data_IF_423922227155
#
_entry.id   IF_423922227155
#
_cell.length_a   1.000
_cell.length_b   1.000
_cell.length_c   1.000
_cell.angle_alpha   90.00
_cell.angle_beta   90.00
_cell.angle_gamma   90.00
#
_symmetry.space_group_name_H-M   'P 1'
#
loop_
_entity.id
_entity.type
_entity.pdbx_description
1 polymer ?
#
# COMPACT_ATOMS: atom_id res chain seq x y z
N UNK A 1 -1.49 -21.34 -8.56
CA UNK A 1 -1.02 -20.95 -7.70
C UNK A 1 -1.36 -19.94 -6.69
N UNK A 2 -2.32 -20.29 -5.72
CA UNK A 2 -2.46 -19.86 -4.37
C UNK A 2 -1.55 -18.48 -4.18
N UNK A 3 -1.15 -17.18 -4.42
CA UNK A 3 -0.23 -16.21 -3.86
C UNK A 3 -0.58 -15.81 -2.73
N UNK A 4 0.30 -16.50 -1.80
CA UNK A 4 -0.20 -16.09 -0.29
C UNK A 4 -0.16 -14.42 0.20
N UNK A 5 -0.40 -13.54 0.43
CA UNK A 5 -0.21 -12.18 0.48
C UNK A 5 0.55 -12.21 1.62
N UNK A 6 1.84 -11.50 1.50
CA UNK A 6 3.10 -11.18 2.43
C UNK A 6 3.11 -9.90 2.35
N UNK A 7 3.10 -9.49 3.97
CA UNK A 7 3.76 -8.05 4.15
C UNK A 7 3.04 -8.33 5.50
N UNK A 8 2.97 -6.63 6.12
CA UNK A 8 2.44 -6.17 7.24
C UNK A 8 1.06 -5.62 7.21
N UNK A 9 0.16 -5.61 7.85
CA UNK A 9 -1.00 -4.85 7.96
C UNK A 9 -2.65 -5.70 8.24
N UNK A 10 -3.17 -5.42 8.20
CA UNK A 10 -5.19 -6.32 8.47
C UNK A 10 -5.31 -7.12 7.37
N UNK A 11 -5.37 -8.30 8.11
CA UNK A 11 -6.12 -9.18 6.62
C UNK A 11 -7.55 -8.54 6.17
N UNK A 12 -8.35 -7.91 6.73
CA UNK A 12 -9.43 -7.55 5.88
C UNK A 12 -9.11 -5.65 5.37
N UNK A 13 -8.08 -5.31 4.67
CA UNK A 13 -7.49 -4.03 4.61
C UNK A 13 -8.48 -3.64 3.36
N UNK A 14 -8.73 -1.86 3.35
CA UNK A 14 -9.11 -1.00 2.60
C UNK A 14 -8.18 -0.89 1.17
N UNK A 15 -7.32 -0.76 1.89
CA UNK A 15 -5.75 0.12 1.41
C UNK A 15 -4.48 -0.82 1.57
N UNK A 16 -4.17 -1.18 0.14
CA UNK A 16 -2.95 -2.24 0.61
C UNK A 16 -1.94 -1.19 0.05
N UNK A 17 -0.44 -1.25 0.32
CA UNK A 17 0.54 -0.52 -0.44
C UNK A 17 1.84 -1.66 -0.53
N UNK A 18 2.36 -1.89 -2.40
CA UNK A 18 3.15 -2.36 -2.01
C UNK A 18 4.60 -1.80 -2.50
N UNK A 19 5.58 -2.88 -1.99
CA UNK A 19 6.69 -2.31 -2.30
C UNK A 19 7.91 -3.49 -2.36
N UNK A 20 9.22 -3.08 -2.78
CA UNK A 20 9.91 -4.07 -3.72
C UNK A 20 10.44 -4.83 -2.65
N UNK A 21 11.00 -4.50 -1.31
CA UNK A 21 11.72 -5.18 -0.44
C UNK A 21 11.07 -5.55 0.86
N UNK A 22 11.18 -6.04 1.47
CA UNK A 22 10.89 -6.32 2.91
C UNK A 22 11.74 -5.63 3.88
N UNK A 23 11.57 -5.25 5.19
CA UNK A 23 12.81 -4.62 6.08
C UNK A 23 13.63 -5.51 6.26
N UNK A 24 15.04 -5.33 5.74
CA UNK A 24 16.40 -6.15 6.03
C UNK A 24 16.34 -6.80 7.64
N UNK A 25 15.37 -7.47 8.25
CA UNK A 25 15.29 -8.50 9.55
C UNK A 25 14.94 -9.61 9.36
N UNK A 26 15.64 -10.36 10.14
CA UNK A 26 15.14 -12.09 10.24
C UNK A 26 14.09 -11.91 10.27
N UNK A 27 13.46 -11.40 10.99
CA UNK A 27 12.15 -11.98 11.48
C UNK A 27 11.09 -11.75 10.18
N UNK A 28 11.55 -10.85 8.95
CA UNK A 28 10.76 -10.37 7.79
C UNK A 28 11.12 -11.65 6.10
N UNK A 29 12.55 -11.78 6.69
CA UNK A 29 13.26 -13.45 5.96
C UNK A 29 12.15 -14.69 5.69
N UNK A 30 11.77 -14.76 6.98
CA UNK A 30 10.45 -15.90 7.17
C UNK A 30 9.03 -15.87 7.51
N UNK A 31 8.67 -14.84 7.28
CA UNK A 31 7.54 -14.71 7.00
C UNK A 31 6.84 -14.60 5.67
N UNK A 32 5.66 -15.43 5.98
CA UNK A 32 4.86 -16.29 5.51
C UNK A 32 3.39 -15.76 4.53
N UNK A 33 3.13 -14.75 5.45
CA UNK A 33 1.66 -14.31 5.43
C UNK A 33 1.44 -12.68 5.81
N UNK A 34 0.34 -11.89 5.54
CA UNK A 34 0.24 -10.61 6.01
C UNK A 34 -0.03 -11.18 7.72
N UNK A 35 0.78 -10.15 8.61
CA UNK A 35 0.41 -9.85 10.06
C UNK A 35 0.58 -8.70 10.70
N UNK A 36 -0.58 -8.21 11.57
CA UNK A 36 -0.80 -7.53 11.86
C UNK A 36 0.63 -6.44 12.43
N UNK A 37 1.14 -5.38 12.89
CA UNK A 37 2.11 -4.88 13.47
C UNK A 37 1.27 -4.43 14.98
N UNK A 38 2.07 -4.95 15.88
CA UNK A 38 2.61 -4.94 17.02
C UNK A 38 2.43 -3.75 17.32
N UNK A 39 1.92 -3.18 18.87
CA UNK A 39 2.66 -2.06 19.37
C UNK A 39 4.12 -1.78 19.43
N UNK A 40 4.41 -0.54 18.85
CA UNK A 40 6.22 -0.24 18.98
C UNK A 40 7.04 -0.69 17.54
N UNK A 41 6.53 -2.10 16.98
CA UNK A 41 6.86 -2.71 15.97
C UNK A 41 7.48 -1.43 14.83
N UNK A 42 6.52 -0.70 14.23
CA UNK A 42 7.32 0.20 13.47
C UNK A 42 8.29 1.18 14.20
N UNK A 43 8.68 1.25 15.33
CA UNK A 43 9.24 2.39 15.79
C UNK A 43 10.85 1.36 16.24
N UNK A 44 10.64 0.30 16.30
CA UNK A 44 11.66 -1.10 16.24
C UNK A 44 12.54 -1.14 14.90
N UNK A 45 11.55 -1.15 13.77
CA UNK A 45 12.13 -1.13 12.51
C UNK A 45 12.75 0.26 11.76
N UNK A 46 12.23 0.94 12.65
CA UNK A 46 12.90 2.38 12.04
C UNK A 46 14.30 2.63 12.56
N UNK A 47 14.36 2.05 13.67
CA UNK A 47 15.22 2.04 14.52
C UNK A 47 16.74 1.10 13.83
N UNK A 48 16.29 -0.14 13.39
CA UNK A 48 17.12 -1.36 12.84
C UNK A 48 17.15 -0.79 11.56
N UNK A 49 16.39 -0.38 10.77
CA UNK A 49 16.14 -0.45 9.42
C UNK A 49 16.84 0.04 8.80
N UNK A 50 17.21 1.50 9.28
CA UNK A 50 17.58 3.33 9.18
C UNK A 50 16.29 3.98 8.67
N UNK A 51 16.90 4.83 7.81
CA UNK A 51 15.76 6.03 7.57
C UNK A 51 15.08 5.69 6.31
N UNK A 52 15.05 4.78 5.65
CA UNK A 52 14.83 4.32 4.36
C UNK A 52 13.11 3.65 5.00
N UNK A 53 13.12 2.86 6.24
CA UNK A 53 12.07 2.54 6.06
C UNK A 53 10.96 3.55 6.99
N UNK A 54 12.06 4.23 7.83
CA UNK A 54 11.23 5.49 8.31
C UNK A 54 10.16 6.47 7.57
N UNK A 55 10.84 5.87 6.23
CA UNK A 55 10.35 7.28 5.33
C UNK A 55 9.30 6.80 4.47
N UNK A 56 9.30 5.82 4.79
CA UNK A 56 8.25 4.48 4.17
C UNK A 56 6.95 4.59 4.81
N UNK A 57 6.75 4.34 6.28
CA UNK A 57 5.86 4.22 7.01
C UNK A 57 5.18 5.59 7.22
N UNK A 58 6.33 7.04 7.30
CA UNK A 58 5.48 8.45 7.01
C UNK A 58 5.22 8.55 6.08
N UNK A 59 5.50 8.52 4.58
CA UNK A 59 4.25 8.66 3.73
C UNK A 59 3.85 8.10 3.81
N UNK A 60 3.63 6.24 4.42
CA UNK A 60 2.03 6.17 4.26
C UNK A 60 1.07 6.34 4.69
N UNK A 61 1.40 6.99 6.00
CA UNK A 61 0.58 7.80 7.03
C UNK A 61 -0.27 8.92 6.54
N UNK A 62 0.89 9.83 5.39
CA UNK A 62 0.93 10.84 5.03
C UNK A 62 -0.24 10.71 3.96
N UNK A 63 -0.19 9.56 2.72
CA UNK A 63 -0.98 9.28 1.93
C UNK A 63 -2.19 8.73 2.03
N UNK A 64 -2.40 7.93 3.09
CA UNK A 64 -3.67 7.16 3.89
C UNK A 64 -4.57 9.03 4.58
N UNK A 65 -3.86 9.95 5.42
CA UNK A 65 -4.41 11.28 5.57
C UNK A 65 -4.94 12.11 4.64
N UNK A 66 -4.22 11.75 3.70
CA UNK A 66 -4.48 12.92 1.88
C UNK A 66 -5.94 12.01 0.86
N UNK A 67 -6.29 10.72 1.68
CA UNK A 67 -7.21 10.44 0.80
C UNK A 67 -8.46 11.11 1.11
N UNK A 68 -9.42 10.63 -0.21
CA UNK A 68 -10.52 11.26 0.33
C UNK A 68 -11.33 11.01 0.95
N UNK A 69 -12.02 12.05 1.84
CA UNK A 69 -12.64 11.84 3.34
C UNK A 69 -14.23 11.03 3.01
N UNK A 70 -14.88 11.14 2.07
CA UNK A 70 -15.64 10.63 1.83
C UNK A 70 -15.63 9.30 1.80
N UNK A 71 -14.61 8.86 1.04
CA UNK A 71 -14.65 7.14 0.94
C UNK A 71 -13.62 6.50 1.90
N UNK A 72 -12.78 7.57 2.86
CA UNK A 72 -11.61 6.65 3.97
C UNK A 72 -11.73 7.87 4.58
N UNK A 73 -11.90 6.82 6.10
CA UNK A 73 -11.69 7.25 7.57
C UNK A 73 -10.25 7.75 8.39
N UNK A 74 -9.15 7.42 7.46
CA UNK A 74 -7.68 7.17 7.86
C UNK A 74 -7.74 8.73 9.06
N UNK A 75 -7.93 9.69 8.80
CA UNK A 75 -7.69 11.33 8.97
C UNK A 75 -8.72 11.76 10.24
N UNK A 76 -9.60 10.78 10.60
CA UNK A 76 -10.68 10.82 11.73
C UNK A 76 -10.36 10.26 12.88
N UNK A 77 -9.39 9.33 12.56
CA UNK A 77 -8.62 8.20 13.55
C UNK A 77 -7.66 8.43 14.93
N UNK A 78 -7.09 9.84 14.14
CA UNK A 78 -5.90 10.35 15.01
C UNK A 78 -5.40 11.96 14.82
N UNK A 79 -5.57 12.78 15.29
CA UNK A 79 -5.44 13.93 15.16
C UNK A 79 -4.11 14.66 14.24
N UNK A 80 -3.03 13.44 14.15
CA UNK A 80 -1.98 13.83 13.44
C UNK A 80 -1.35 12.17 12.88
N UNK A 81 -1.29 12.57 11.46
CA UNK A 81 -0.35 11.44 10.46
C UNK A 81 0.73 11.09 11.63
N UNK A 82 1.36 11.56 12.19
CA UNK A 82 2.41 10.84 13.07
C UNK A 82 1.95 9.85 14.09
N UNK A 83 0.69 10.36 15.11
CA UNK A 83 -0.27 9.57 15.80
C UNK A 83 -0.55 8.67 15.02
N UNK A 84 -1.33 8.65 13.91
CA UNK A 84 -2.01 7.85 13.34
C UNK A 84 -0.86 6.44 13.21
N UNK A 85 0.23 7.14 12.42
CA UNK A 85 1.43 5.86 11.89
C UNK A 85 1.82 5.39 13.11
N UNK A 86 1.84 5.86 14.54
CA UNK A 86 2.49 4.88 15.96
C UNK A 86 1.39 4.16 16.11
N UNK A 87 0.29 4.62 16.25
CA UNK A 87 -0.97 3.95 17.06
C UNK A 87 -1.76 2.92 16.13
N UNK A 88 -1.88 2.95 15.07
CA UNK A 88 -2.82 2.48 14.21
C UNK A 88 -2.27 2.16 12.76
N UNK A 89 -1.80 2.80 12.18
CA UNK A 89 -1.01 1.89 10.50
C UNK A 89 -0.76 0.19 10.48
N UNK A 90 -0.87 -0.31 9.96
CA UNK A 90 -0.83 -1.32 10.07
C UNK A 90 -1.30 -2.42 11.08
N UNK A 91 -1.85 -1.74 11.84
CA UNK A 91 -2.49 -2.78 13.09
C UNK A 91 -3.79 -3.73 13.12
N UNK A 92 -3.84 -4.10 13.66
CA UNK A 92 -5.23 -5.34 13.39
C UNK A 92 -6.42 -3.94 13.38
N UNK A 93 -7.36 -4.73 12.79
CA UNK A 93 -8.74 -3.38 12.42
C UNK A 93 -8.39 -2.57 11.55
N UNK A 94 -6.88 -1.48 11.61
CA UNK A 94 -6.08 -0.61 11.06
C UNK A 94 -7.12 -0.42 9.26
N UNK A 95 -7.58 -1.61 8.36
CA UNK A 95 -7.90 -1.20 7.17
C UNK A 95 -6.71 -1.57 6.18
N UNK A 96 -5.60 -1.51 6.34
CA UNK A 96 -4.25 -1.11 6.00
C UNK A 96 -3.28 -2.24 5.79
N UNK A 97 -2.77 -2.65 5.03
CA UNK A 97 -1.68 -3.44 4.91
C UNK A 97 -0.27 -2.97 3.87
N UNK A 98 1.14 -3.22 3.73
CA UNK A 98 1.92 -3.45 3.40
C UNK A 98 2.68 -4.55 3.15
N UNK A 99 2.14 -4.49 1.67
CA UNK A 99 2.64 -5.90 1.44
C UNK A 99 4.16 -5.78 0.38
N UNK A 100 4.56 -7.76 0.52
CA UNK A 100 6.37 -7.54 0.18
C UNK A 100 5.51 -8.40 -1.26
N UNK A 101 4.53 -8.96 -1.58
CA UNK A 101 4.11 -10.00 -2.38
C UNK A 101 3.74 -9.00 -3.58
N UNK A 102 3.27 -9.54 -4.76
CA UNK A 102 2.90 -8.93 -5.86
C UNK A 102 1.37 -8.83 -5.49
N UNK A 103 0.51 -7.92 -5.84
CA UNK A 103 -1.15 -7.43 -6.23
C UNK A 103 -1.67 -8.99 -6.79
N UNK A 104 -2.09 -9.93 -6.08
CA UNK A 104 -3.14 -10.82 -6.16
C UNK A 104 -4.46 -9.80 -7.62
N UNK A 105 -4.18 -10.16 -8.83
CA UNK A 105 -5.47 -9.46 -9.42
C UNK A 105 -6.37 -10.63 -9.95
N UNK A 106 -5.63 -11.89 -10.16
CA UNK A 106 -6.16 -12.97 -10.60
C UNK A 106 -7.21 -13.85 -9.30
N UNK A 107 -8.32 -13.16 -8.83
CA UNK A 107 -9.09 -13.97 -7.72
C UNK A 107 -10.26 -14.51 -8.48
N UNK A 108 -9.87 -15.66 -9.83
CA UNK A 108 -11.43 -16.79 -9.90
C UNK A 108 -11.87 -17.06 -8.81
N UNK A 109 -13.22 -17.08 -9.47
CA UNK A 109 -14.33 -17.38 -8.54
C UNK A 109 -14.19 -18.66 -7.59
N UNK A 110 -13.61 -19.14 -6.96
CA UNK A 110 -13.45 -20.16 -6.42
C UNK A 110 -13.54 -20.56 -4.80
N UNK A 111 -12.83 -19.11 -3.93
CA UNK A 111 -12.92 -19.18 -3.09
C UNK A 111 -13.70 -18.14 -2.56
N UNK A 112 -14.86 -17.74 -2.12
CA UNK A 112 -15.72 -16.52 -1.54
C UNK A 112 -14.86 -15.88 -0.39
N UNK A 113 -13.68 -15.45 -0.40
CA UNK A 113 -12.96 -14.26 0.50
C UNK A 113 -12.50 -13.52 0.12
N UNK A 114 -13.08 -12.02 -0.25
CA UNK A 114 -12.43 -10.72 -0.20
C UNK A 114 -12.09 -10.53 -1.52
N UNK A 115 -12.26 -10.66 -2.41
CA UNK A 115 -11.60 -10.01 -3.71
C UNK A 115 -12.96 -8.62 -3.72
N UNK A 116 -12.69 -7.76 -2.66
CA UNK A 116 -13.51 -6.68 -2.50
C UNK A 116 -13.41 -5.82 -3.21
N UNK A 117 -14.08 -5.69 -4.80
CA UNK A 117 -13.95 -4.62 -5.48
C UNK A 117 -13.39 -3.16 -5.01
N UNK A 118 -14.14 -2.59 -4.00
CA UNK A 118 -13.33 -1.76 -2.76
C UNK A 118 -12.22 -1.63 -2.68
N UNK A 119 -11.69 -2.61 -2.41
CA UNK A 119 -10.14 -2.04 -2.22
C UNK A 119 -9.24 -1.09 -3.15
N UNK A 120 -8.40 -0.34 -2.81
CA UNK A 120 -7.32 0.16 -3.54
C UNK A 120 -6.15 -0.38 -2.95
N UNK A 121 -5.58 -0.59 -4.35
CA UNK A 121 -4.05 -1.04 -4.51
C UNK A 121 -3.23 -0.24 -4.85
N UNK A 122 -1.89 0.29 -4.51
CA UNK A 122 -1.03 1.21 -4.44
C UNK A 122 0.33 0.87 -4.95
N UNK A 123 1.00 0.70 -5.83
CA UNK A 123 2.16 0.25 -6.19
C UNK A 123 3.21 1.33 -5.77
N UNK A 124 4.42 1.33 -5.39
CA UNK A 124 5.08 2.19 -4.91
C UNK A 124 6.24 1.72 -5.35
N UNK A 125 6.44 2.46 -6.75
CA UNK A 125 7.66 3.34 -7.76
C UNK A 125 7.28 2.22 -9.34
N UNK A 126 7.56 2.71 -10.17
CA UNK A 126 7.84 2.29 -11.40
C UNK A 126 8.60 1.25 -11.40
N UNK A 127 9.77 1.38 -11.84
CA UNK A 127 10.75 0.02 -11.52
C UNK A 127 10.22 -1.65 -11.37
N UNK A 128 9.61 -1.08 -9.39
CA UNK A 128 8.57 -2.65 -9.03
C UNK A 128 7.57 -2.82 -10.17
N UNK A 129 6.83 -1.99 -10.71
CA UNK A 129 5.85 -2.30 -11.35
C UNK A 129 6.03 -3.19 -12.66
N UNK A 130 7.52 -2.26 -13.11
CA UNK A 130 7.49 -2.91 -14.32
C UNK A 130 8.26 -4.26 -14.46
N UNK A 131 8.96 -4.81 -13.19
CA UNK A 131 9.33 -5.94 -12.95
C UNK A 131 8.34 -6.68 -12.20
N UNK A 132 6.79 -5.95 -11.97
CA UNK A 132 6.36 -7.30 -11.59
C UNK A 132 5.35 -7.69 -12.75
N UNK A 133 5.36 -6.94 -13.90
CA UNK A 133 4.97 -7.50 -14.77
C UNK A 133 5.31 -8.04 -15.75
N UNK A 134 6.86 -7.69 -16.34
CA UNK A 134 7.43 -8.51 -16.94
C UNK A 134 8.19 -9.89 -16.11
N UNK A 135 8.54 -10.30 -14.81
CA UNK A 135 7.54 -11.72 -14.16
C UNK A 135 6.33 -12.63 -14.49
N UNK A 136 5.17 -12.02 -14.84
CA UNK A 136 4.32 -12.40 -14.83
C UNK A 136 3.15 -12.09 -13.66
N UNK A 137 4.37 -12.25 -13.09
CA UNK A 137 3.50 -11.77 -11.22
C UNK A 137 1.92 -10.48 -11.37
N UNK A 138 1.69 -10.01 -11.78
CA UNK A 138 1.00 -8.44 -11.65
C UNK A 138 0.33 -9.11 -13.57
N UNK A 139 -1.25 -9.20 -13.28
CA UNK A 139 -1.71 -9.04 -14.43
C UNK A 139 -2.73 -7.96 -14.30
N UNK A 140 -2.21 -6.55 -15.34
CA UNK A 140 -3.08 -5.04 -15.09
C UNK A 140 -2.81 -4.38 -16.52
N UNK A 141 -3.47 -3.44 -16.90
CA UNK A 141 -3.79 -2.95 -17.53
C UNK A 141 -3.69 -1.44 -17.59
N UNK A 142 -2.38 -0.99 -17.49
CA UNK A 142 -1.98 0.59 -16.93
C UNK A 142 -2.43 1.67 -17.86
N UNK A 143 -2.84 2.71 -17.58
CA UNK A 143 -3.05 3.94 -18.25
C UNK A 143 -1.97 5.12 -17.71
N UNK A 144 -0.90 4.96 -17.96
CA UNK A 144 0.62 5.54 -18.01
C UNK A 144 0.01 7.20 -18.11
N UNK A 145 -0.30 7.54 -17.22
CA UNK A 145 -0.47 9.32 -17.07
C UNK A 145 0.61 10.74 -17.47
N UNK A 146 1.96 9.75 -16.73
CA UNK A 146 3.15 10.60 -17.26
C UNK A 146 4.35 9.26 -16.54
N UNK A 147 5.28 10.02 -16.57
CA UNK A 147 6.88 8.81 -16.31
C UNK A 147 6.79 8.54 -14.75
N UNK A 148 5.82 8.69 -13.86
CA UNK A 148 5.95 8.05 -12.37
C UNK A 148 4.35 8.03 -12.00
N UNK A 149 3.32 7.93 -12.72
CA UNK A 149 1.95 7.83 -12.68
C UNK A 149 1.29 7.11 -13.48
N UNK A 150 0.60 5.71 -12.94
CA UNK A 150 -0.42 4.99 -13.67
C UNK A 150 -1.85 4.70 -12.77
N UNK A 151 -2.44 4.13 -13.78
CA UNK A 151 -3.68 4.02 -12.88
C UNK A 151 -4.54 2.63 -14.24
N UNK A 152 -5.14 1.60 -13.44
CA UNK A 152 -5.81 0.56 -13.75
C UNK A 152 -7.08 0.54 -13.05
N UNK A 153 -7.78 1.30 -14.20
CA UNK A 153 -9.61 1.38 -13.21
C UNK A 153 -10.04 -0.13 -12.68
N UNK A 154 -10.35 -0.79 -13.77
CA UNK A 154 -10.61 -2.60 -13.83
C UNK A 154 -10.44 -2.78 -12.58
N UNK A 155 -9.11 -2.62 -11.74
CA UNK A 155 -8.93 -3.54 -10.64
C UNK A 155 -7.97 -2.81 -9.14
N UNK A 156 -8.73 -1.38 -9.64
CA UNK A 156 -8.31 -0.34 -8.62
C UNK A 156 -6.78 0.02 -8.18
N UNK A 157 -5.94 -0.28 -9.20
CA UNK A 157 -4.53 -0.27 -8.83
C UNK A 157 -4.12 1.28 -9.59
N UNK A 158 -3.07 1.68 -8.52
CA UNK A 158 -2.42 3.35 -8.87
C UNK A 158 -1.31 3.11 -8.74
N UNK A 159 0.06 3.04 -9.58
CA UNK A 159 1.28 3.14 -9.47
C UNK A 159 1.60 4.78 -9.35
N UNK A 160 2.72 4.89 -8.04
CA UNK A 160 2.91 6.13 -8.12
C UNK A 160 4.58 6.27 -7.69
N UNK A 161 4.87 7.62 -7.51
CA UNK A 161 6.20 7.38 -6.90
C UNK A 161 6.72 6.56 -5.74
N UNK A 162 8.20 5.98 -5.34
CA UNK A 162 8.57 5.29 -4.41
C UNK A 162 8.12 6.11 -2.59
N UNK A 163 7.66 5.16 -1.64
CA UNK A 163 7.57 5.81 -0.36
C UNK A 163 8.58 6.66 0.36
N UNK A 164 9.31 7.21 -0.45
CA UNK A 164 10.13 8.42 0.17
C UNK A 164 9.54 9.90 -0.29
N UNK A 165 9.85 10.94 0.83
CA UNK A 165 9.33 12.32 0.69
C UNK A 165 10.10 13.03 -0.66
N UNK A 166 11.26 12.63 -1.15
CA UNK A 166 12.02 13.10 -1.71
C UNK A 166 11.49 12.46 -3.17
N UNK A 167 10.72 11.24 -3.54
CA UNK A 167 10.00 10.70 -4.46
C UNK A 167 8.55 10.57 -4.91
N UNK A 168 7.94 10.96 -3.38
CA UNK A 168 6.29 11.41 -3.23
C UNK A 168 6.37 12.11 -2.48
N UNK A 169 6.53 13.85 -3.01
CA UNK A 169 6.63 14.92 -1.84
C UNK A 169 4.81 15.15 -1.73
N UNK A 170 4.60 16.33 -0.95
CA UNK A 170 3.49 16.62 -0.42
C UNK A 170 2.38 17.07 -1.79
N UNK A 171 3.08 17.31 -2.47
CA UNK A 171 2.15 17.69 -3.78
C UNK A 171 2.09 16.70 -4.54
N UNK A 172 2.47 15.48 -4.83
CA UNK A 172 2.43 14.06 -5.51
C UNK A 172 1.49 13.08 -4.88
N UNK A 173 1.28 13.54 -3.10
CA UNK A 173 0.36 12.95 -2.30
C UNK A 173 -0.67 13.57 -2.48
N UNK A 174 -1.00 14.89 -3.10
CA UNK A 174 -2.21 15.51 -3.18
C UNK A 174 -2.63 14.66 -4.41
N UNK A 175 -1.97 14.69 -5.54
CA UNK A 175 -2.22 14.00 -6.82
C UNK A 175 -2.52 12.95 -6.77
N UNK A 176 -2.36 12.09 -5.67
CA UNK A 176 -2.25 10.70 -5.62
C UNK A 176 -3.42 10.60 -4.97
N UNK A 177 -4.01 11.34 -4.19
CA UNK A 177 -5.11 11.34 -3.37
C UNK A 177 -6.64 11.78 -4.77
N UNK A 178 -6.71 12.84 -5.60
CA UNK A 178 -7.00 13.00 -7.01
C UNK A 178 -7.51 12.09 -7.66
N UNK A 179 -6.04 11.48 -8.14
CA UNK A 179 -6.65 9.97 -8.98
C UNK A 179 -7.40 9.34 -7.99
N UNK A 180 -7.14 8.71 -6.46
CA UNK A 180 -8.07 7.65 -6.38
C UNK A 180 -9.54 8.20 -5.91
N UNK A 181 -9.76 9.92 -5.75
CA UNK A 181 -10.87 10.40 -6.34
C UNK A 181 -11.26 10.00 -7.40
N UNK A 182 -11.08 10.06 -8.82
CA UNK A 182 -11.02 9.56 -9.82
C UNK A 182 -11.86 8.23 -10.04
N UNK A 183 -10.75 7.37 -9.28
CA UNK A 183 -11.12 5.99 -9.45
C UNK A 183 -12.31 5.39 -8.75
N UNK A 184 -12.96 6.30 -8.21
CA UNK A 184 -13.99 5.63 -7.21
C UNK A 184 -15.54 6.28 -7.87
N UNK A 185 -15.33 7.69 -8.52
CA UNK A 185 -16.40 7.97 -9.78
C UNK A 185 -16.45 7.08 -10.41
N UNK A 186 -15.52 6.71 -11.01
CA UNK A 186 -16.29 5.84 -12.57
C UNK A 186 -16.70 4.56 -12.36
N UNK A 187 -17.05 3.99 -10.72
CA UNK A 187 -18.03 3.47 -10.81
C UNK A 187 -19.10 3.08 -9.99
#
# INVERSE_FOLDING_TARGET
MNTQLVGLGDTQFSVAVYVAKAPPMPFFETLECLEPVINEQINTINQHCGNGWRKVFNVYAKVLFALPSEHYSFAKQAPTWQQYRDEYLLQKNSKTALLFSAPNTTITCANKATSNKNQLHIIAGRTHTKNLLQQGKLHAQFDWLDDEFAIDTSNNIIVCPYFDYRQLSNIKIARLSELVAQLKITK
#
